data_IF_767655205980
#
_entry.id   IF_767655205980
#
_cell.length_a   1.000
_cell.length_b   1.000
_cell.length_c   1.000
_cell.angle_alpha   90.00
_cell.angle_beta   90.00
_cell.angle_gamma   90.00
#
_symmetry.space_group_name_H-M   'P 1'
#
loop_
_entity.id
_entity.type
_entity.pdbx_description
1 polymer ?
#
# COMPACT_ATOMS: atom_id res chain seq x y z
N UNK A 1 28.07 -42.84 47.80
CA UNK A 1 27.14 -42.10 48.20
C UNK A 1 27.23 -40.51 48.58
N UNK A 2 26.59 -40.02 48.03
CA UNK A 2 25.29 -38.24 48.13
C UNK A 2 26.65 -37.25 47.43
N UNK A 3 26.30 -36.58 46.64
CA UNK A 3 25.64 -35.12 46.67
C UNK A 3 24.66 -34.69 45.42
N UNK A 4 23.68 -33.92 45.21
CA UNK A 4 23.57 -33.42 44.16
C UNK A 4 23.30 -32.37 44.25
N UNK A 5 23.76 -31.43 43.48
CA UNK A 5 23.91 -30.03 43.41
C UNK A 5 22.97 -29.71 42.03
N UNK A 6 21.74 -29.21 41.93
CA UNK A 6 21.53 -28.42 40.53
C UNK A 6 21.96 -27.17 40.44
N UNK A 7 21.95 -27.20 38.83
CA UNK A 7 22.67 -25.87 38.17
C UNK A 7 20.94 -26.26 36.59
N UNK A 8 19.86 -25.52 37.09
CA UNK A 8 18.65 -25.09 36.26
C UNK A 8 19.32 -23.45 36.49
N UNK A 9 20.06 -23.51 34.63
CA UNK A 9 20.09 -22.01 34.87
C UNK A 9 19.09 -21.35 32.94
N UNK A 10 18.41 -21.00 32.79
CA UNK A 10 17.99 -19.87 31.83
C UNK A 10 17.30 -20.56 30.57
N UNK A 11 16.70 -21.29 31.07
CA UNK A 11 15.43 -21.26 29.54
C UNK A 11 14.55 -19.45 29.45
N UNK A 12 15.36 -19.11 28.69
CA UNK A 12 14.69 -17.59 28.26
C UNK A 12 13.44 -17.54 28.46
N UNK A 13 12.22 -16.79 29.27
CA UNK A 13 10.83 -16.27 29.32
C UNK A 13 10.54 -16.03 27.62
N UNK A 14 11.25 -15.82 27.01
CA UNK A 14 10.93 -16.02 25.17
C UNK A 14 10.69 -17.23 24.58
N UNK A 15 11.26 -18.29 25.16
CA UNK A 15 10.81 -19.36 24.62
C UNK A 15 9.90 -19.92 25.38
N UNK A 16 9.27 -20.12 26.59
CA UNK A 16 8.18 -20.23 27.36
C UNK A 16 7.40 -19.93 26.10
N UNK A 17 7.27 -18.36 26.47
CA UNK A 17 5.86 -17.55 25.34
C UNK A 17 5.48 -18.21 24.19
N UNK A 18 7.15 -18.32 23.30
CA UNK A 18 6.80 -18.93 21.81
C UNK A 18 6.51 -20.35 21.85
N UNK A 19 6.65 -20.60 22.59
CA UNK A 19 6.20 -22.64 22.75
C UNK A 19 5.06 -22.27 23.61
N UNK A 20 3.98 -21.25 24.28
CA UNK A 20 2.71 -21.48 25.12
C UNK A 20 2.07 -20.88 23.92
N UNK A 21 2.50 -19.91 22.81
CA UNK A 21 1.71 -19.39 21.90
C UNK A 21 1.63 -20.28 20.79
N UNK A 22 2.25 -21.13 20.83
CA UNK A 22 2.61 -22.13 19.20
C UNK A 22 1.98 -23.32 19.92
N UNK A 23 1.83 -23.58 21.17
CA UNK A 23 0.95 -24.90 21.91
C UNK A 23 -0.96 -24.30 21.86
N UNK A 24 -1.23 -23.68 22.08
CA UNK A 24 -2.36 -22.62 22.05
C UNK A 24 -2.77 -22.28 20.57
N UNK A 25 -1.92 -22.16 19.80
CA UNK A 25 -2.25 -21.86 17.92
C UNK A 25 -2.90 -23.45 17.47
N UNK A 26 -2.39 -24.13 17.75
CA UNK A 26 -3.06 -25.21 17.12
C UNK A 26 -3.46 -26.51 18.20
N UNK A 27 -4.72 -26.57 19.05
CA UNK A 27 -5.27 -27.71 18.67
C UNK A 27 -6.79 -26.91 17.93
N UNK A 28 -8.05 -27.53 16.82
CA UNK A 28 -8.87 -27.40 16.25
C UNK A 28 -9.33 -25.95 16.02
N UNK A 29 -8.49 -25.58 14.82
CA UNK A 29 -8.58 -24.67 13.76
C UNK A 29 -9.59 -25.97 12.73
N UNK A 30 -11.06 -25.86 12.79
CA UNK A 30 -11.94 -26.34 11.81
C UNK A 30 -11.27 -25.26 10.47
N UNK A 31 -11.50 -26.46 9.39
CA UNK A 31 -11.17 -25.67 8.14
C UNK A 31 -11.98 -24.00 7.67
N UNK A 32 -11.25 -23.00 8.09
CA UNK A 32 -12.49 -22.25 7.26
C UNK A 32 -13.41 -22.01 6.44
N UNK A 33 -13.98 -22.55 6.54
CA UNK A 33 -15.30 -23.05 5.59
C UNK A 33 -15.27 -21.93 4.58
N UNK A 34 -15.65 -21.95 3.12
CA UNK A 34 -16.10 -21.49 2.40
C UNK A 34 -17.33 -19.98 2.72
N UNK A 35 -17.23 -18.82 2.57
CA UNK A 35 -18.49 -17.93 2.70
C UNK A 35 -19.70 -18.65 2.43
N UNK A 36 -19.80 -19.62 0.99
CA UNK A 36 -20.77 -19.96 0.76
C UNK A 36 -21.49 -21.44 1.28
N UNK A 37 -21.00 -21.54 2.58
CA UNK A 37 -21.47 -22.73 3.21
C UNK A 37 -22.57 -22.05 4.59
N UNK A 38 -22.85 -20.88 4.76
CA UNK A 38 -22.99 -20.97 6.35
C UNK A 38 -24.71 -20.47 5.69
N UNK A 39 -25.72 -20.72 6.38
CA UNK A 39 -27.22 -20.66 6.19
C UNK A 39 -27.49 -19.61 6.75
N UNK A 40 -28.66 -18.71 6.17
CA UNK A 40 -28.88 -17.36 7.08
C UNK A 40 -30.15 -17.91 7.85
N UNK A 41 -29.46 -17.97 9.48
CA UNK A 41 -30.38 -18.37 10.42
C UNK A 41 -30.71 -17.36 11.66
N UNK A 42 -31.60 -17.42 12.19
CA UNK A 42 -31.87 -16.43 13.46
C UNK A 42 -31.00 -16.48 14.63
N UNK A 43 -31.12 -14.98 15.14
CA UNK A 43 -29.97 -14.52 16.50
C UNK A 43 -29.96 -15.60 17.30
N UNK A 44 -28.79 -16.34 17.46
CA UNK A 44 -28.69 -17.26 19.05
C UNK A 44 -28.99 -16.41 20.13
N UNK A 45 -29.55 -17.25 21.21
CA UNK A 45 -29.98 -16.07 22.49
C UNK A 45 -29.01 -16.39 23.76
N UNK A 46 -28.02 -17.29 23.56
CA UNK A 46 -26.56 -17.49 24.02
C UNK A 46 -25.49 -16.35 23.45
N UNK A 47 -25.75 -15.51 22.14
CA UNK A 47 -24.98 -15.08 21.74
C UNK A 47 -23.60 -13.97 22.67
N UNK A 48 -24.12 -13.43 23.83
CA UNK A 48 -23.18 -12.49 24.40
C UNK A 48 -22.48 -13.27 25.22
N UNK A 49 -22.92 -14.59 26.02
CA UNK A 49 -21.84 -15.70 26.45
C UNK A 49 -20.59 -16.19 25.98
N UNK A 50 -21.05 -16.42 24.89
CA UNK A 50 -20.05 -17.02 23.54
C UNK A 50 -19.18 -15.58 23.37
N UNK A 51 -19.83 -14.63 23.16
CA UNK A 51 -19.02 -13.57 22.81
C UNK A 51 -17.57 -13.02 24.16
N UNK A 52 -18.63 -13.33 25.70
CA UNK A 52 -17.38 -13.35 26.51
C UNK A 52 -16.73 -14.40 27.01
N UNK A 53 -17.17 -16.31 26.36
CA UNK A 53 -16.21 -17.39 26.63
C UNK A 53 -14.69 -16.33 24.88
N UNK A 54 -14.82 -16.43 24.28
CA UNK A 54 -14.23 -15.62 23.12
C UNK A 54 -13.20 -15.12 23.70
N UNK A 55 -13.79 -13.76 24.00
CA UNK A 55 -12.61 -12.39 24.42
C UNK A 55 -11.98 -13.11 25.90
N UNK A 56 -12.37 -13.96 26.52
CA UNK A 56 -11.30 -14.53 27.57
C UNK A 56 -10.21 -15.22 26.93
N UNK A 57 -11.09 -16.23 26.07
CA UNK A 57 -9.85 -17.17 25.46
C UNK A 57 -8.68 -16.82 25.08
N UNK A 58 -9.00 -15.29 23.92
CA UNK A 58 -7.98 -14.66 23.07
C UNK A 58 -7.55 -13.49 23.57
N UNK A 59 -8.30 -12.78 24.39
CA UNK A 59 -8.20 -11.49 25.03
C UNK A 59 -9.11 -10.31 24.24
N UNK A 60 -8.57 -9.66 25.01
CA UNK A 60 -9.73 -8.45 24.61
C UNK A 60 -8.94 -7.58 23.85
N UNK A 61 -7.92 -7.43 22.66
CA UNK A 61 -7.44 -7.09 21.98
C UNK A 61 -7.71 -7.71 20.55
N UNK A 62 -8.51 -7.91 20.25
CA UNK A 62 -8.93 -8.70 19.24
C UNK A 62 -9.99 -7.64 18.34
N UNK A 63 -9.61 -7.69 16.87
CA UNK A 63 -10.31 -7.39 15.96
C UNK A 63 -11.64 -7.52 16.04
N UNK A 64 -12.87 -6.62 15.40
CA UNK A 64 -14.38 -6.79 15.38
C UNK A 64 -14.25 -8.06 14.10
N UNK A 65 -13.61 -8.06 13.20
CA UNK A 65 -13.67 -8.67 12.02
C UNK A 65 -12.99 -10.43 12.37
N UNK A 66 -12.63 -10.17 13.34
CA UNK A 66 -11.89 -11.83 14.05
C UNK A 66 -12.87 -12.61 14.61
N UNK A 67 -13.60 -11.79 15.63
CA UNK A 67 -14.23 -12.00 16.41
C UNK A 67 -15.87 -12.46 15.89
N UNK A 68 -16.24 -11.62 14.57
CA UNK A 68 -17.36 -12.07 13.94
C UNK A 68 -17.01 -13.38 13.01
N UNK A 69 -15.90 -13.21 12.64
CA UNK A 69 -15.63 -14.60 11.92
C UNK A 69 -15.41 -16.37 13.19
N UNK A 70 -15.16 -15.81 14.34
CA UNK A 70 -15.19 -16.96 15.53
C UNK A 70 -16.56 -17.22 15.99
N UNK A 71 -17.23 -16.07 15.95
CA UNK A 71 -18.74 -16.28 16.37
C UNK A 71 -19.49 -17.19 14.88
N UNK A 72 -19.14 -16.88 13.69
CA UNK A 72 -19.65 -17.61 12.83
C UNK A 72 -19.09 -18.92 12.62
N UNK A 73 -18.16 -19.40 12.90
CA UNK A 73 -17.46 -20.66 13.10
C UNK A 73 -18.20 -21.55 13.98
N UNK A 74 -18.36 -20.70 15.29
CA UNK A 74 -19.04 -21.20 16.29
C UNK A 74 -20.63 -21.68 16.21
N UNK A 75 -21.24 -21.18 15.34
CA UNK A 75 -22.79 -20.93 15.39
C UNK A 75 -23.02 -22.12 13.87
N UNK A 76 -21.62 -22.01 12.98
CA UNK A 76 -22.08 -22.19 11.87
C UNK A 76 -23.54 -21.14 10.93
N UNK A 77 -23.68 -20.47 11.21
CA UNK A 77 -24.16 -19.30 10.56
C UNK A 77 -24.03 -18.04 10.09
N UNK A 78 -23.94 -17.61 8.76
CA UNK A 78 -23.37 -16.39 8.36
C UNK A 78 -23.90 -15.07 9.01
N UNK A 79 -23.02 -14.16 10.10
CA UNK A 79 -23.81 -13.14 10.55
C UNK A 79 -23.78 -11.72 9.70
N UNK A 80 -23.33 -11.63 8.42
CA UNK A 80 -23.98 -10.47 7.31
C UNK A 80 -25.04 -9.70 7.84
N UNK A 81 -25.90 -10.27 7.84
CA UNK A 81 -27.14 -10.08 7.43
C UNK A 81 -27.80 -9.59 9.36
N UNK A 82 -27.02 -10.17 10.21
CA UNK A 82 -27.02 -9.48 11.85
C UNK A 82 -26.06 -8.70 12.62
N UNK A 83 -25.23 -8.22 11.18
CA UNK A 83 -23.82 -7.38 11.42
C UNK A 83 -24.05 -6.40 12.54
N UNK A 84 -25.35 -5.51 13.13
CA UNK A 84 -25.48 -4.91 13.61
C UNK A 84 -25.96 -4.85 15.09
N UNK A 85 -26.75 -6.12 14.98
CA UNK A 85 -27.23 -7.01 15.92
C UNK A 85 -25.20 -7.38 16.76
N UNK A 86 -24.88 -8.35 16.31
CA UNK A 86 -23.17 -8.69 16.34
C UNK A 86 -22.75 -7.44 17.67
N UNK A 87 -22.57 -6.51 17.01
CA UNK A 87 -22.10 -5.43 16.97
C UNK A 87 -22.68 -4.29 18.53
N UNK A 88 -24.15 -4.35 18.53
CA UNK A 88 -24.84 -4.14 19.80
C UNK A 88 -24.23 -4.73 20.97
N UNK A 89 -24.38 -6.56 20.62
CA UNK A 89 -24.57 -7.24 21.89
C UNK A 89 -22.47 -7.12 22.39
N UNK A 90 -21.76 -6.85 21.29
CA UNK A 90 -20.04 -6.80 21.35
C UNK A 90 -20.08 -5.19 22.66
N UNK A 91 -20.54 -4.23 22.16
CA UNK A 91 -20.78 -3.48 23.14
C UNK A 91 -21.32 -3.19 24.41
N UNK A 92 -22.18 -4.09 24.45
CA UNK A 92 -22.76 -4.70 25.70
C UNK A 92 -22.00 -5.20 26.75
N UNK A 93 -21.09 -6.20 26.04
CA UNK A 93 -19.73 -7.24 26.33
C UNK A 93 -18.65 -6.46 26.45
N UNK A 94 -18.32 -5.73 25.85
CA UNK A 94 -17.29 -4.59 26.27
C UNK A 94 -17.28 -3.64 27.28
N UNK A 95 -18.62 -2.91 27.54
CA UNK A 95 -18.88 -2.53 28.12
C UNK A 95 -18.59 -3.17 29.92
N UNK A 96 -19.11 -4.55 29.92
CA UNK A 96 -19.21 -5.00 31.20
C UNK A 96 -17.64 -5.22 32.46
N UNK A 97 -17.71 -4.86 33.72
CA UNK A 97 -16.93 -4.36 34.62
C UNK A 97 -15.74 -5.20 34.31
N UNK A 98 -15.96 -6.60 34.29
CA UNK A 98 -15.18 -7.75 34.23
C UNK A 98 -14.19 -7.32 32.68
N UNK A 99 -14.64 -6.87 31.89
CA UNK A 99 -13.61 -6.91 30.36
C UNK A 99 -13.13 -5.80 30.29
N UNK A 100 -13.82 -4.27 31.23
CA UNK A 100 -13.15 -3.36 31.13
C UNK A 100 -11.50 -3.14 32.14
N UNK A 101 -11.81 -4.35 33.06
CA UNK A 101 -11.06 -4.16 34.12
C UNK A 101 -9.71 -4.92 33.45
N UNK A 102 -10.28 -6.06 32.45
CA UNK A 102 -9.04 -6.89 31.77
C UNK A 102 -8.33 -5.68 30.67
N UNK A 103 -9.06 -4.97 30.30
CA UNK A 103 -8.29 -4.18 29.23
C UNK A 103 -7.64 -2.88 29.81
N UNK A 104 -8.00 -2.29 30.96
CA UNK A 104 -7.32 -1.75 31.96
C UNK A 104 -5.91 -2.83 32.29
N UNK A 105 -6.03 -3.81 32.48
CA UNK A 105 -4.33 -4.53 32.97
C UNK A 105 -4.28 -4.71 31.50
N UNK A 106 -4.71 -4.73 30.61
CA UNK A 106 -3.71 -4.76 29.33
C UNK A 106 -3.12 -3.94 28.83
N UNK A 107 -3.82 -2.81 29.06
CA UNK A 107 -3.12 -1.67 28.79
C UNK A 107 -2.12 -1.10 29.76
N UNK A 108 -2.49 -1.36 30.99
CA UNK A 108 -1.08 -0.88 32.00
C UNK A 108 0.23 -1.66 31.52
N UNK A 109 -0.17 -3.14 31.50
CA UNK A 109 1.01 -4.18 30.88
C UNK A 109 1.56 -3.33 29.32
N UNK A 110 0.87 -2.89 28.45
CA UNK A 110 1.58 -2.55 27.11
C UNK A 110 2.04 -1.18 27.72
N UNK A 111 1.72 -0.33 28.93
CA UNK A 111 2.49 0.89 29.05
C UNK A 111 3.75 0.91 30.44
N UNK A 112 3.59 -0.74 30.20
CA UNK A 112 5.02 -0.72 31.32
C UNK A 112 5.86 -1.21 30.53
N UNK A 113 5.22 -1.96 29.35
CA UNK A 113 6.36 -2.36 28.26
C UNK A 113 7.24 -1.25 27.35
N UNK A 114 6.57 -0.51 27.28
CA UNK A 114 6.93 0.67 26.40
C UNK A 114 7.96 1.98 27.08
N UNK A 115 8.24 1.37 28.41
CA UNK A 115 9.04 1.96 28.58
C UNK A 115 10.49 2.04 29.03
N UNK A 116 10.74 1.16 28.43
CA UNK A 116 12.37 0.50 28.30
C UNK A 116 12.36 -0.22 27.11
N UNK A 117 13.41 0.42 26.01
CA UNK A 117 14.39 -0.23 25.05
C UNK A 117 13.37 0.20 23.55
N UNK A 118 14.07 0.89 23.16
CA UNK A 118 13.41 1.58 21.26
C UNK A 118 13.03 -0.15 20.17
N UNK A 119 11.95 0.21 20.10
CA UNK A 119 11.64 -1.18 18.87
C UNK A 119 12.72 -1.16 18.42
N UNK A 120 13.31 -2.90 18.46
CA UNK A 120 13.73 -3.74 17.69
C UNK A 120 12.77 -4.26 16.74
N UNK A 121 12.84 -3.80 15.36
CA UNK A 121 12.10 -4.51 14.82
C UNK A 121 12.37 -5.94 14.78
N UNK A 122 11.86 -6.57 14.72
CA UNK A 122 12.32 -8.61 14.41
C UNK A 122 12.57 -8.72 13.57
N UNK A 123 13.84 -9.32 12.95
CA UNK A 123 14.67 -10.01 12.11
C UNK A 123 13.70 -11.08 11.40
N UNK A 124 13.34 -11.11 10.09
CA UNK A 124 12.71 -12.23 9.92
C UNK A 124 14.32 -12.95 9.09
N UNK A 125 14.75 -14.62 9.00
CA UNK A 125 15.68 -14.95 8.72
C UNK A 125 15.75 -14.71 7.25
N UNK A 126 17.26 -14.08 6.55
CA UNK A 126 17.01 -14.02 5.25
C UNK A 126 18.22 -14.76 4.60
N UNK A 127 17.82 -16.13 4.60
CA UNK A 127 18.68 -16.60 3.49
C UNK A 127 17.47 -17.47 2.69
N UNK A 128 16.97 -16.83 1.49
CA UNK A 128 16.32 -17.85 0.41
C UNK A 128 15.26 -16.38 -0.31
N UNK A 129 16.41 -15.20 -0.52
CA UNK A 129 16.12 -14.39 -1.47
C UNK A 129 16.17 -14.34 -2.67
N UNK A 130 16.84 -15.31 -3.23
CA UNK A 130 17.59 -15.18 -4.36
C UNK A 130 16.49 -15.75 -5.34
N UNK A 131 15.33 -16.28 -5.32
CA UNK A 131 14.72 -16.89 -6.42
C UNK A 131 13.15 -15.82 -6.04
N UNK A 132 12.76 -14.52 -5.29
CA UNK A 132 12.35 -13.52 -5.18
C UNK A 132 12.57 -12.48 -6.17
N UNK A 133 13.60 -12.39 -6.85
CA UNK A 133 13.96 -11.47 -8.00
C UNK A 133 13.09 -11.01 -9.38
N UNK A 134 12.53 -12.65 -9.83
CA UNK A 134 11.48 -12.73 -10.68
C UNK A 134 10.46 -11.98 -10.67
N UNK A 135 9.73 -12.03 -9.47
CA UNK A 135 8.26 -11.84 -9.17
C UNK A 135 8.01 -10.29 -8.69
N UNK A 136 9.09 -9.86 -8.34
CA UNK A 136 9.05 -7.86 -7.72
C UNK A 136 8.87 -7.00 -9.13
N UNK A 137 8.37 -7.34 -10.60
CA UNK A 137 7.90 -7.06 -12.06
C UNK A 137 6.86 -6.56 -11.47
N UNK A 138 5.71 -7.67 -10.74
CA UNK A 138 4.68 -7.63 -11.03
C UNK A 138 3.59 -6.92 -10.15
N UNK A 139 4.09 -6.27 -8.85
CA UNK A 139 3.89 -5.66 -8.20
C UNK A 139 3.45 -3.81 -8.36
N UNK A 140 3.52 -3.82 -9.93
CA UNK A 140 2.85 -2.24 -10.48
C UNK A 140 1.50 -3.63 -10.42
N UNK A 141 0.13 -2.61 -9.89
CA UNK A 141 -1.18 -3.08 -10.28
C UNK A 141 -1.01 -3.38 -11.83
N UNK A 142 -1.34 -4.29 -12.23
CA UNK A 142 -1.28 -4.52 -14.04
C UNK A 142 -2.45 -3.15 -14.18
N UNK A 143 -2.21 -2.05 -15.17
CA UNK A 143 -3.29 -1.38 -15.63
C UNK A 143 -4.02 -1.76 -16.41
N UNK A 144 -5.18 -2.07 -15.81
CA UNK A 144 -5.67 -2.99 -16.83
C UNK A 144 -5.83 -2.39 -18.33
N UNK A 145 -5.40 -3.39 -19.16
CA UNK A 145 -5.01 -3.39 -20.84
C UNK A 145 -6.39 -2.97 -21.36
N UNK A 146 -6.18 -2.34 -22.26
CA UNK A 146 -7.51 -2.89 -23.33
C UNK A 146 -7.30 -4.42 -23.93
N UNK A 147 -8.25 -4.95 -24.02
CA UNK A 147 -8.10 -6.40 -24.11
C UNK A 147 -7.52 -6.37 -25.93
N UNK A 148 -6.73 -7.11 -26.60
CA UNK A 148 -6.24 -7.12 -27.56
C UNK A 148 -7.08 -6.92 -28.89
N UNK A 149 -8.39 -7.47 -28.85
CA UNK A 149 -9.57 -7.21 -29.79
C UNK A 149 -9.94 -5.76 -29.62
N UNK A 150 -9.76 -4.85 -28.99
CA UNK A 150 -10.62 -3.63 -28.24
C UNK A 150 -10.43 -2.54 -29.76
N UNK A 151 -11.44 -2.00 -30.36
CA UNK A 151 -11.15 -1.69 -31.50
C UNK A 151 -10.07 -0.21 -31.20
N UNK A 152 -9.17 0.47 -32.10
CA UNK A 152 -8.41 1.34 -31.79
C UNK A 152 -9.52 2.47 -31.90
N UNK A 153 -8.89 3.62 -31.39
CA UNK A 153 -9.83 4.71 -30.80
C UNK A 153 -9.49 5.86 -32.36
N UNK A 154 -10.34 6.19 -32.23
CA UNK A 154 -10.52 6.36 -33.80
C UNK A 154 -9.58 8.25 -33.63
N UNK A 155 -9.01 8.43 -34.56
CA UNK A 155 -7.87 9.64 -34.69
C UNK A 155 -8.37 11.14 -35.29
N UNK A 156 -8.72 12.09 -34.45
CA UNK A 156 -8.62 12.97 -34.82
C UNK A 156 -8.06 13.88 -36.08
N UNK A 157 -8.49 15.01 -36.74
CA UNK A 157 -7.86 15.63 -37.58
C UNK A 157 -6.51 16.28 -37.31
N UNK A 158 -6.20 16.72 -36.45
CA UNK A 158 -5.05 16.69 -35.63
C UNK A 158 -4.12 15.79 -35.80
N UNK A 159 -4.47 14.86 -35.23
CA UNK A 159 -3.55 13.18 -34.77
C UNK A 159 -3.67 12.61 -36.29
N UNK A 160 -4.26 12.91 -37.12
CA UNK A 160 -3.94 12.29 -38.86
C UNK A 160 -3.06 13.57 -39.56
N UNK A 161 -3.05 15.02 -39.00
CA UNK A 161 -1.92 15.90 -39.65
C UNK A 161 -0.48 15.60 -39.12
N UNK A 162 -0.67 15.58 -37.67
CA UNK A 162 0.91 15.02 -36.73
C UNK A 162 1.26 13.86 -37.47
N UNK A 163 0.23 12.40 -37.83
CA UNK A 163 0.89 11.31 -37.99
C UNK A 163 2.47 11.69 -39.40
N UNK A 164 1.63 12.78 -40.55
CA UNK A 164 1.88 13.04 -41.95
C UNK A 164 3.36 13.95 -41.32
N UNK A 165 2.87 14.74 -40.36
CA UNK A 165 4.77 15.73 -40.15
C UNK A 165 5.37 15.67 -38.95
N UNK A 166 4.85 14.58 -38.05
CA UNK A 166 6.32 14.36 -37.56
C UNK A 166 7.02 13.53 -38.23
N UNK A 167 7.27 12.95 -38.99
CA UNK A 167 8.17 12.35 -39.27
C UNK A 167 8.91 13.42 -40.12
N UNK A 168 8.91 14.33 -41.16
CA UNK A 168 9.10 15.38 -41.62
C UNK A 168 10.18 15.95 -40.61
N UNK A 169 9.21 16.82 -39.40
CA UNK A 169 10.13 17.49 -38.75
C UNK A 169 11.35 16.26 -37.73
N UNK A 170 10.76 15.39 -37.65
CA UNK A 170 11.77 14.44 -36.85
C UNK A 170 13.17 14.27 -37.75
N UNK A 171 12.93 14.26 -39.14
CA UNK A 171 14.28 14.35 -40.13
C UNK A 171 14.57 15.77 -40.13
N UNK A 172 14.11 16.83 -40.04
CA UNK A 172 14.50 18.50 -39.97
C UNK A 172 15.46 18.65 -38.48
N UNK A 173 14.33 18.25 -37.51
CA UNK A 173 15.05 18.50 -35.97
C UNK A 173 15.01 17.50 -35.29
N UNK A 174 16.21 16.13 -36.15
CA UNK A 174 17.04 15.22 -34.87
C UNK A 174 17.29 15.10 -34.16
N UNK A 175 17.46 16.53 -33.15
CA UNK A 175 18.00 16.49 -31.74
C UNK A 175 16.92 17.13 -31.35
N UNK A 176 15.62 16.92 -31.87
CA UNK A 176 14.44 18.12 -30.57
C UNK A 176 14.14 16.43 -29.95
N UNK A 177 13.83 16.50 -29.00
CA UNK A 177 12.47 15.19 -28.35
C UNK A 177 11.28 15.38 -28.61
N UNK A 178 10.79 14.30 -29.05
CA UNK A 178 9.43 14.14 -29.37
C UNK A 178 8.61 15.18 -28.35
N UNK A 179 8.79 15.51 -27.53
CA UNK A 179 7.82 16.60 -26.78
C UNK A 179 8.31 17.85 -27.26
N UNK A 180 9.34 18.27 -27.77
CA UNK A 180 9.43 19.76 -28.70
C UNK A 180 8.85 19.44 -30.10
N UNK A 181 8.84 18.23 -30.91
CA UNK A 181 8.47 18.32 -31.81
C UNK A 181 6.83 18.23 -32.28
N UNK A 182 6.38 17.67 -30.67
CA UNK A 182 4.94 17.90 -30.49
C UNK A 182 4.37 19.11 -30.52
N UNK A 183 5.42 19.99 -29.78
CA UNK A 183 5.33 21.47 -29.90
C UNK A 183 4.78 22.16 -30.80
N UNK A 184 5.79 21.84 -31.77
CA UNK A 184 6.15 22.42 -33.02
C UNK A 184 4.47 22.39 -33.99
N UNK A 185 4.52 21.06 -34.43
CA UNK A 185 2.87 20.31 -34.85
C UNK A 185 1.96 20.98 -34.20
N UNK A 186 1.95 21.34 -32.61
CA UNK A 186 0.66 21.69 -32.50
C UNK A 186 0.50 23.16 -33.02
N UNK A 187 1.25 24.07 -32.78
CA UNK A 187 1.89 25.45 -33.06
C UNK A 187 1.42 25.45 -34.73
N UNK A 188 2.25 24.48 -35.45
CA UNK A 188 1.90 24.52 -37.03
C UNK A 188 0.36 24.45 -37.05
N UNK A 189 -0.49 23.17 -36.67
CA UNK A 189 -1.96 23.40 -36.46
C UNK A 189 -2.71 24.03 -36.20
N UNK A 190 -2.56 25.18 -35.45
CA UNK A 190 -3.05 26.25 -35.21
C UNK A 190 -3.12 27.34 -36.50
N UNK A 191 -2.06 27.11 -36.77
CA UNK A 191 -1.55 28.27 -38.42
C UNK A 191 -2.03 27.30 -39.76
N UNK A 192 -3.11 26.53 -39.60
CA UNK A 192 -3.13 25.30 -40.98
C UNK A 192 -4.49 26.05 -41.48
N UNK A 193 -4.64 26.17 -42.57
CA UNK A 193 -5.77 26.77 -43.84
C UNK A 193 -6.74 26.29 -43.61
N UNK A 194 -8.30 26.49 -43.69
CA UNK A 194 -9.49 26.25 -43.49
C UNK A 194 -9.20 25.07 -44.71
N UNK A 195 -8.92 25.04 -45.66
CA UNK A 195 -8.80 23.74 -47.06
C UNK A 195 -8.04 22.55 -46.41
N UNK A 196 -6.95 23.02 -45.75
CA UNK A 196 -6.34 21.51 -45.22
C UNK A 196 -6.84 20.83 -44.22
N UNK A 197 -7.55 22.27 -43.39
CA UNK A 197 -7.78 21.76 -42.04
C UNK A 197 -9.41 21.02 -42.38
N UNK A 198 -9.85 21.03 -43.65
CA UNK A 198 -11.10 20.53 -43.82
C UNK A 198 -11.17 18.97 -44.40
N UNK A 199 -9.91 18.98 -45.55
CA UNK A 199 -9.30 17.67 -45.33
C UNK A 199 -8.86 16.67 -44.51
N UNK A 200 -8.35 17.46 -43.38
CA UNK A 200 -8.00 16.30 -42.36
C UNK A 200 -9.59 15.92 -41.51
N UNK A 201 -9.87 16.76 -41.59
CA UNK A 201 -11.68 16.64 -40.72
C UNK A 201 -12.17 15.79 -41.48
N UNK A 202 -12.37 15.75 -42.70
CA UNK A 202 -13.00 14.46 -44.13
C UNK A 202 -12.38 13.29 -43.24
N UNK A 203 -11.30 13.29 -43.62
CA UNK A 203 -10.51 11.95 -42.92
C UNK A 203 -10.68 11.74 -41.53
N UNK A 204 -10.56 12.67 -40.42
CA UNK A 204 -11.10 11.83 -39.18
C UNK A 204 -12.44 11.58 -38.82
N UNK A 205 -13.59 12.43 -40.00
CA UNK A 205 -14.94 11.49 -40.32
C UNK A 205 -14.98 10.18 -40.45
N UNK A 206 -14.44 9.79 -41.72
CA UNK A 206 -14.20 8.55 -42.27
C UNK A 206 -13.12 7.76 -41.32
N UNK A 207 -12.57 8.34 -40.46
CA UNK A 207 -11.92 7.29 -39.10
C UNK A 207 -13.04 6.64 -38.35
N UNK A 208 -13.54 7.80 -37.79
CA UNK A 208 -14.43 7.88 -36.88
C UNK A 208 -15.70 6.87 -37.48
N UNK A 209 -16.12 7.06 -39.09
CA UNK A 209 -17.02 6.11 -39.28
C UNK A 209 -16.50 4.63 -38.88
N UNK A 210 -15.27 4.21 -39.41
CA UNK A 210 -14.47 2.88 -39.36
C UNK A 210 -14.72 2.58 -38.02
N UNK A 211 -14.17 3.47 -37.18
CA UNK A 211 -14.15 3.03 -35.42
C UNK A 211 -15.76 2.80 -35.18
N UNK A 212 -16.48 3.49 -35.41
CA UNK A 212 -17.98 2.54 -35.28
C UNK A 212 -18.58 1.65 -35.54
N UNK A 213 -18.43 0.94 -37.02
CA UNK A 213 -18.35 -0.01 -37.53
C UNK A 213 -17.52 -1.36 -36.44
N UNK A 214 -15.76 -0.95 -36.69
CA UNK A 214 -15.07 -2.19 -35.73
C UNK A 214 -15.51 -1.96 -34.17
N UNK A 215 -16.08 -0.90 -33.53
CA UNK A 215 -17.16 -1.46 -32.94
C UNK A 215 -18.21 -1.36 -32.30
N UNK A 216 -19.37 -1.69 -33.29
CA UNK A 216 -20.58 -2.49 -33.34
C UNK A 216 -19.80 -3.75 -33.59
N UNK A 217 -19.07 -4.14 -34.70
CA UNK A 217 -18.62 -5.46 -34.74
C UNK A 217 -18.09 -5.96 -33.04
N UNK A 218 -17.43 -5.68 -32.86
CA UNK A 218 -16.45 -5.69 -31.57
C UNK A 218 -18.08 -5.98 -30.19
N UNK A 219 -18.79 -5.11 -30.13
CA UNK A 219 -19.94 -5.49 -29.23
C UNK A 219 -20.45 -6.35 -29.69
N UNK A 220 -21.07 -6.90 -30.82
CA UNK A 220 -21.70 -7.96 -31.67
C UNK A 220 -21.45 -9.40 -31.25
N UNK A 221 -19.89 -9.25 -31.15
CA UNK A 221 -18.84 -10.75 -30.86
C UNK A 221 -19.05 -10.45 -29.35
N UNK A 222 -19.50 -10.22 -28.55
CA UNK A 222 -19.93 -9.88 -27.25
C UNK A 222 -18.72 -9.05 -26.67
N UNK A 223 -17.97 -8.00 -27.31
CA UNK A 223 -17.55 -7.60 -26.16
C UNK A 223 -17.79 -6.01 -25.55
N UNK A 224 -17.37 -5.71 -24.53
CA UNK A 224 -17.72 -4.76 -23.34
C UNK A 224 -16.64 -3.30 -23.71
N UNK A 225 -17.56 -2.46 -23.84
CA UNK A 225 -16.66 -1.08 -23.92
C UNK A 225 -15.58 -0.67 -22.80
N UNK A 226 -14.48 -0.20 -22.97
CA UNK A 226 -13.16 -0.62 -21.82
C UNK A 226 -13.08 0.36 -21.01
N UNK A 227 -13.57 0.82 -19.90
CA UNK A 227 -13.42 2.31 -19.28
C UNK A 227 -12.30 1.92 -18.23
N UNK A 228 -11.21 2.82 -18.47
CA UNK A 228 -9.81 3.07 -17.67
C UNK A 228 -10.17 3.92 -16.21
N UNK A 229 -10.48 2.98 -14.97
CA UNK A 229 -10.66 3.76 -13.99
C UNK A 229 -9.23 4.77 -13.43
N UNK A 230 -9.29 5.96 -13.45
CA UNK A 230 -7.90 6.78 -13.64
C UNK A 230 -7.26 6.92 -12.36
N UNK A 231 -6.85 6.08 -11.70
CA UNK A 231 -6.76 6.38 -9.61
C UNK A 231 -5.16 7.30 -9.87
N UNK A 232 -4.76 8.34 -10.70
CA UNK A 232 -3.90 9.13 -10.80
C UNK A 232 -3.87 10.50 -10.56
N UNK A 233 -5.21 11.33 -11.11
CA UNK A 233 -5.60 12.47 -10.83
C UNK A 233 -5.67 12.62 -9.58
N UNK A 234 -5.92 12.25 -8.82
CA UNK A 234 -5.86 12.71 -7.16
C UNK A 234 -4.70 12.74 -6.63
N UNK A 235 -3.85 12.13 -6.98
CA UNK A 235 -2.33 11.74 -6.33
C UNK A 235 -1.37 13.11 -6.81
N UNK A 236 -1.61 13.59 -7.84
CA UNK A 236 -1.06 14.84 -8.10
C UNK A 236 -1.34 15.99 -7.36
N UNK A 237 -3.02 16.49 -8.09
CA UNK A 237 -3.30 17.16 -7.26
C UNK A 237 -3.10 17.41 -5.35
N UNK A 238 -3.55 16.00 -4.51
CA UNK A 238 -3.00 16.42 -3.36
C UNK A 238 -1.84 16.38 -3.03
N UNK A 239 -0.34 16.39 -4.63
CA UNK A 239 1.00 16.81 -3.65
C UNK A 239 1.11 18.16 -3.99
N UNK A 240 0.50 18.68 -4.71
CA UNK A 240 0.41 20.68 -4.94
C UNK A 240 0.07 21.39 -3.80
N UNK A 241 -1.14 20.54 -2.56
CA UNK A 241 -2.00 20.87 -1.53
C UNK A 241 -1.34 20.77 -0.78
N UNK A 242 -0.38 19.81 -0.52
CA UNK A 242 0.68 19.42 0.79
C UNK A 242 1.65 20.17 1.04
N UNK A 243 2.45 21.27 -0.13
CA UNK A 243 3.27 22.05 0.23
C UNK A 243 4.49 22.15 1.08
N UNK A 244 4.48 21.24 1.68
CA UNK A 244 5.30 20.74 2.69
C UNK A 244 5.96 19.92 2.62
N UNK A 245 7.44 19.84 2.25
CA UNK A 245 8.27 18.48 2.05
C UNK A 245 8.41 18.09 3.36
N UNK A 246 8.15 16.88 4.32
CA UNK A 246 8.12 16.03 5.09
C UNK A 246 9.52 16.45 5.89
N UNK A 247 9.38 16.57 6.83
CA UNK A 247 11.04 16.83 8.01
C UNK A 247 11.95 15.48 7.45
N UNK A 248 13.08 15.89 6.97
CA UNK A 248 13.94 14.31 7.06
C UNK A 248 14.62 14.15 7.78
N UNK A 249 14.27 12.59 8.51
CA UNK A 249 15.18 12.68 9.53
C UNK A 249 16.54 12.00 9.59
N UNK A 250 17.40 11.75 10.75
CA UNK A 250 18.77 11.58 10.77
C UNK A 250 19.60 11.06 9.89
N UNK A 251 19.18 9.45 9.66
CA UNK A 251 19.38 8.46 8.85
C UNK A 251 19.71 8.87 7.37
N UNK A 252 18.61 9.93 7.11
CA UNK A 252 18.26 10.48 5.63
C UNK A 252 19.47 11.42 5.29
N UNK A 253 20.20 12.48 5.86
CA UNK A 253 21.06 13.20 5.97
C UNK A 253 22.54 12.19 6.19
N UNK A 254 22.36 11.76 6.89
CA UNK A 254 23.69 10.20 6.87
C UNK A 254 23.91 9.59 5.36
N UNK A 255 22.33 9.51 4.87
CA UNK A 255 22.70 8.58 3.34
C UNK A 255 22.46 9.37 1.93
N UNK A 256 22.68 10.66 2.65
CA UNK A 256 23.01 11.90 1.58
C UNK A 256 24.16 11.98 1.33
N UNK A 257 25.01 11.68 2.20
CA UNK A 257 26.52 11.96 3.13
C UNK A 257 26.98 10.76 2.06
N UNK A 258 26.95 9.23 2.57
CA UNK A 258 27.14 8.07 2.49
C UNK A 258 27.43 8.19 0.75
N UNK A 259 26.07 8.36 0.33
CA UNK A 259 25.81 8.32 -1.25
C UNK A 259 26.47 8.99 -1.93
N UNK A 260 27.21 10.48 -1.53
CA UNK A 260 28.15 11.04 -2.22
C UNK A 260 29.56 10.84 -2.05
N UNK A 261 29.67 10.12 -0.99
CA UNK A 261 31.75 9.25 -0.32
C UNK A 261 31.20 8.16 -1.29
N UNK A 262 30.44 7.37 -1.65
CA UNK A 262 29.71 6.13 -2.40
C UNK A 262 29.49 6.08 -3.73
N UNK A 263 29.92 7.29 -4.75
CA UNK A 263 29.37 7.23 -5.84
C UNK A 263 29.48 6.11 -7.17
N UNK A 264 30.39 5.24 -6.79
CA UNK A 264 30.68 4.26 -7.63
C UNK A 264 30.24 2.71 -7.95
N UNK A 265 29.09 3.11 -6.29
CA UNK A 265 28.46 1.63 -6.24
C UNK A 265 27.44 2.61 -6.77
N UNK A 266 25.86 1.07 -7.43
CA UNK A 266 25.12 0.89 -7.69
C UNK A 266 24.18 1.63 -6.48
N UNK A 267 22.99 2.62 -6.40
CA UNK A 267 22.18 2.93 -5.60
C UNK A 267 21.98 2.12 -4.42
N UNK A 268 21.47 0.74 -5.54
CA UNK A 268 20.71 -0.36 -4.40
C UNK A 268 21.94 -0.97 -3.56
N UNK A 269 23.42 -0.95 -4.07
CA UNK A 269 24.18 -1.35 -3.00
C UNK A 269 24.38 0.17 -2.09
N UNK A 270 24.45 1.30 -2.79
CA UNK A 270 24.75 2.12 -1.27
C UNK A 270 23.63 2.55 -0.32
N UNK A 271 22.35 2.22 -1.09
CA UNK A 271 21.61 1.74 0.26
C UNK A 271 21.60 0.82 1.41
N UNK A 272 21.92 -0.22 0.86
CA UNK A 272 22.81 -1.20 1.42
C UNK A 272 23.53 -1.32 2.55
N UNK A 273 24.75 -0.74 2.07
CA UNK A 273 25.83 -0.23 2.77
C UNK A 273 25.13 0.80 3.88
N UNK A 274 24.58 2.14 3.74
CA UNK A 274 24.35 3.04 4.44
C UNK A 274 23.62 2.13 5.23
N UNK A 275 22.58 1.38 5.52
CA UNK A 275 21.79 0.94 6.09
C UNK A 275 22.53 0.01 7.40
N UNK A 276 23.66 -0.57 6.53
CA UNK A 276 24.71 -0.98 7.26
C UNK A 276 25.54 -0.70 8.41
N UNK A 277 26.33 0.55 7.71
CA UNK A 277 27.31 1.59 8.12
C UNK A 277 26.21 2.53 9.52
N UNK A 278 25.37 2.96 9.40
CA UNK A 278 24.36 3.56 10.21
C UNK A 278 24.33 2.67 11.43
N UNK A 279 23.71 1.36 11.62
CA UNK A 279 23.66 0.41 12.34
C UNK A 279 25.18 0.55 13.14
N UNK A 280 26.15 0.46 13.00
CA UNK A 280 27.40 0.35 13.01
C UNK A 280 27.61 2.01 13.90
N UNK A 281 27.27 2.87 13.24
CA UNK A 281 27.79 4.18 14.50
C UNK A 281 27.64 4.07 15.93
N UNK A 282 28.06 5.06 16.11
CA UNK A 282 28.16 5.67 17.56
C UNK A 282 27.33 6.39 17.95
N UNK A 283 26.52 6.60 18.92
CA UNK A 283 25.84 7.89 19.19
C UNK A 283 26.46 9.22 18.94
N UNK A 284 28.28 9.01 19.02
CA UNK A 284 28.67 10.69 19.02
C UNK A 284 28.81 10.93 17.41
N UNK A 285 29.11 9.51 16.28
CA UNK A 285 28.97 10.05 15.50
C UNK A 285 27.82 10.36 14.06
N UNK A 286 26.65 9.70 15.71
CA UNK A 286 25.26 10.24 14.81
C UNK A 286 24.84 11.74 15.19
N UNK A 287 25.33 12.30 16.20
CA UNK A 287 25.16 13.28 16.75
C UNK A 287 24.99 14.72 15.46
N UNK A 288 26.21 14.51 14.77
CA UNK A 288 25.80 15.63 13.43
C UNK A 288 24.90 14.98 12.74
N UNK A 289 24.44 14.60 12.42
CA UNK A 289 22.96 14.07 11.35
C UNK A 289 21.85 14.19 12.36
N UNK A 290 22.04 14.35 13.81
CA UNK A 290 20.74 14.50 14.76
C UNK A 290 20.66 15.83 14.45
N UNK A 291 21.31 16.55 14.89
CA UNK A 291 21.56 18.01 14.57
C UNK A 291 20.88 18.63 13.57
N UNK A 292 21.59 18.19 12.47
CA UNK A 292 20.86 17.94 11.06
C UNK A 292 19.64 17.91 10.70
N UNK A 293 18.88 16.71 11.76
CA UNK A 293 17.59 16.15 11.40
C UNK A 293 16.71 17.26 12.60
N UNK A 294 17.14 18.32 13.79
CA UNK A 294 16.38 18.65 14.53
C UNK A 294 16.19 19.98 13.69
N UNK A 295 17.07 20.77 12.81
CA UNK A 295 16.88 21.72 12.11
C UNK A 295 16.17 21.63 10.91
N UNK A 296 16.18 20.44 10.33
CA UNK A 296 14.93 20.20 9.52
C UNK A 296 13.83 19.78 9.85
N UNK A 297 13.43 19.46 11.11
CA UNK A 297 12.57 19.40 11.99
C UNK A 297 11.73 20.83 12.25
N UNK A 298 12.18 21.87 12.52
CA UNK A 298 12.32 22.91 12.86
C UNK A 298 11.60 23.34 11.49
N UNK A 299 13.03 23.67 10.61
CA UNK A 299 12.17 24.45 9.32
C UNK A 299 10.53 23.97 8.80
N UNK A 300 10.54 22.37 8.98
CA UNK A 300 9.01 21.53 8.52
C UNK A 300 7.84 22.28 9.64
N UNK A 301 8.68 22.70 10.67
CA UNK A 301 7.51 23.04 11.93
C UNK A 301 7.10 24.42 11.45
N UNK A 302 8.01 25.72 10.98
CA UNK A 302 7.90 27.08 10.76
C UNK A 302 6.94 26.67 8.86
N UNK A 303 7.41 25.71 8.18
CA UNK A 303 6.67 26.23 7.22
C UNK A 303 5.00 25.85 7.27
N UNK A 304 5.02 24.39 7.94
CA UNK A 304 3.73 24.03 7.86
C UNK A 304 2.90 24.73 9.26
N UNK A 305 3.03 25.87 9.29
CA UNK A 305 2.96 27.15 10.61
C UNK A 305 2.57 28.03 9.56
N UNK A 306 3.60 28.33 8.62
CA UNK A 306 3.21 29.35 7.88
C UNK A 306 1.99 29.20 6.39
N UNK A 307 2.07 27.89 6.27
CA UNK A 307 0.90 27.05 5.42
C UNK A 307 -0.74 27.56 6.12
N UNK A 308 -0.67 27.34 7.35
CA UNK A 308 -1.62 27.61 8.05
C UNK A 308 -1.80 28.53 8.67
N UNK A 309 -1.35 29.59 8.11
CA UNK A 309 -1.85 31.08 8.74
C UNK A 309 -2.21 31.61 7.11
N UNK A 310 -1.51 31.39 6.02
CA UNK A 310 -2.02 31.91 4.53
C UNK A 310 -3.39 31.49 3.96
#
# INVERSE_FOLDING_TARGET
>A
MAAALFSFTSLSVSSLLFALVRRFLLPTYPALMSESEYPQGPLPKDLEATLLSIIRDIGVAVSEKVLRKRVEAHYKIDFVSHHAALLAALRTVLATPEVQLLTAKAKQEKEKEVGGKGKKRGRSPSSDKKDKKKDKKEKRVPKEKKPDDYPKAPLTAFFIFCSEKRDQLRRENPNDSVGDIGKKLGAQWKLVSAEDSARYQKQAEADKARHEREMAAYIAKGGAKFSRQSKSKGKHQKREKSAVKRAMPAYMFFAQDFRAKHGDLSMTEQMRQAGAAWKQLSAAEKEPFEAKAAKDKARHASEVQALQKS
#
